data_IF_852888930777
#
_entry.id   IF_852888930777
#
_cell.length_a   1.000
_cell.length_b   1.000
_cell.length_c   1.000
_cell.angle_alpha   90.00
_cell.angle_beta   90.00
_cell.angle_gamma   90.00
#
_symmetry.space_group_name_H-M   'P 1'
#
loop_
_entity.id
_entity.type
_entity.pdbx_description
1 polymer ?
#
# COMPACT_ATOMS: atom_id res chain seq x y z
N UNK A 1 7.86 5.20 -5.72
CA UNK A 1 7.71 6.56 -5.46
C UNK A 1 7.58 6.46 -3.63
N UNK A 2 8.30 7.64 -3.63
CA UNK A 2 8.76 8.00 -1.78
C UNK A 2 7.09 8.85 -1.19
N UNK A 3 6.94 8.86 -0.23
CA UNK A 3 5.87 9.77 1.04
C UNK A 3 6.02 11.34 0.20
N UNK A 4 7.41 11.68 -0.04
CA UNK A 4 7.46 13.47 -0.21
C UNK A 4 6.95 13.44 -1.86
N UNK A 5 6.96 12.85 -2.64
CA UNK A 5 6.34 12.81 -3.95
C UNK A 5 4.92 12.36 -4.06
N UNK A 6 4.50 11.57 -3.71
CA UNK A 6 3.38 11.54 -3.42
C UNK A 6 2.49 12.55 -2.54
N UNK A 7 3.09 13.15 -1.32
CA UNK A 7 2.38 14.41 -0.95
C UNK A 7 2.30 15.40 -1.96
N UNK A 8 3.37 16.27 -1.78
CA UNK A 8 3.82 16.69 -3.80
C UNK A 8 2.37 16.55 -4.81
N UNK A 9 2.11 15.74 -5.20
CA UNK A 9 1.26 15.26 -6.24
C UNK A 9 -0.16 15.73 -5.66
N UNK A 10 -0.26 15.38 -4.86
CA UNK A 10 -1.55 15.06 -3.90
C UNK A 10 -1.96 17.04 -3.37
N UNK A 11 -0.96 17.33 -3.23
CA UNK A 11 -0.66 18.87 -3.33
C UNK A 11 -1.57 19.71 -4.26
N UNK A 12 -0.80 19.06 -5.59
CA UNK A 12 -0.91 19.52 -7.02
C UNK A 12 -2.47 18.99 -7.63
N UNK A 13 -2.74 18.01 -7.14
CA UNK A 13 -4.35 17.46 -7.70
C UNK A 13 -5.31 18.45 -7.02
N UNK A 14 -4.92 19.17 -5.53
CA UNK A 14 -5.54 19.49 -4.81
C UNK A 14 -6.03 21.11 -4.53
N UNK A 15 -5.00 21.73 -5.44
CA UNK A 15 -4.41 23.07 -5.40
C UNK A 15 -4.06 23.61 -4.40
N UNK A 16 -3.47 23.02 -3.38
CA UNK A 16 -2.70 22.85 -2.40
C UNK A 16 -1.35 23.41 -2.54
N UNK A 17 -1.28 24.22 -1.34
CA UNK A 17 0.71 24.79 -0.96
C UNK A 17 1.27 23.74 0.53
N UNK A 18 2.06 23.48 -0.08
CA UNK A 18 3.19 22.66 0.71
C UNK A 18 3.11 23.69 2.44
N UNK A 19 2.37 25.21 2.34
CA UNK A 19 2.05 25.73 3.87
C UNK A 19 0.86 25.35 4.21
N UNK A 20 -0.16 24.71 3.62
CA UNK A 20 -1.32 24.52 3.78
C UNK A 20 -1.25 22.88 4.59
N UNK A 21 -0.11 22.06 4.07
CA UNK A 21 -0.02 20.96 4.36
C UNK A 21 0.89 21.14 6.02
N UNK A 22 1.87 21.71 5.88
CA UNK A 22 2.68 21.99 7.31
C UNK A 22 1.93 22.73 7.95
N UNK A 23 0.65 23.29 8.01
CA UNK A 23 -0.29 24.01 9.14
C UNK A 23 -0.84 22.62 9.69
N UNK A 24 -1.45 21.70 8.65
CA UNK A 24 -2.37 20.47 8.86
C UNK A 24 -1.45 19.74 9.95
N UNK A 25 0.02 19.38 9.36
CA UNK A 25 0.87 18.75 10.27
C UNK A 25 1.54 19.64 11.58
N UNK A 26 0.81 20.84 12.02
CA UNK A 26 1.74 21.04 12.70
C UNK A 26 3.38 21.73 12.66
N UNK A 27 3.89 21.84 11.42
CA UNK A 27 5.37 21.87 10.94
C UNK A 27 5.99 23.00 10.84
N UNK A 28 6.60 23.11 10.46
CA UNK A 28 7.50 24.30 9.44
C UNK A 28 7.37 24.18 7.78
N UNK A 29 7.06 25.25 6.51
CA UNK A 29 7.37 25.09 5.48
C UNK A 29 8.05 24.09 5.01
N UNK A 30 9.12 24.81 5.83
CA UNK A 30 10.30 24.74 5.31
C UNK A 30 11.06 23.00 5.16
N UNK A 31 10.12 21.72 6.45
CA UNK A 31 10.34 20.87 7.04
C UNK A 31 9.82 19.96 5.60
N UNK A 32 8.39 20.77 5.04
CA UNK A 32 7.46 19.65 4.12
C UNK A 32 8.32 19.71 2.75
N UNK A 33 8.87 21.26 2.29
CA UNK A 33 9.80 21.27 1.65
C UNK A 33 11.12 20.55 0.66
N UNK A 34 11.79 20.04 2.44
CA UNK A 34 12.92 18.93 2.45
C UNK A 34 12.13 17.52 2.46
N UNK A 35 10.96 17.42 2.56
CA UNK A 35 10.63 15.91 2.28
C UNK A 35 10.01 16.02 1.11
N UNK A 36 9.51 17.06 0.31
CA UNK A 36 9.15 16.50 -0.65
C UNK A 36 10.25 16.48 -1.61
N UNK A 37 11.36 17.34 -1.33
CA UNK A 37 12.44 16.57 -2.57
C UNK A 37 13.47 16.16 -2.26
N UNK A 38 12.71 15.17 -0.88
CA UNK A 38 13.87 13.26 -0.55
C UNK A 38 14.50 13.82 0.44
N UNK A 39 15.13 15.12 0.41
CA UNK A 39 16.33 15.70 1.16
C UNK A 39 16.30 15.42 2.96
N UNK A 40 14.81 15.13 3.64
CA UNK A 40 14.63 14.45 4.50
C UNK A 40 13.91 13.76 4.82
N UNK A 41 14.05 12.58 5.78
CA UNK A 41 12.90 11.41 5.90
C UNK A 41 11.65 12.17 6.54
N UNK A 42 10.88 11.77 5.98
CA UNK A 42 9.30 12.38 6.73
C UNK A 42 9.22 11.72 8.48
N UNK A 43 8.92 12.82 9.61
CA UNK A 43 8.98 12.04 11.22
C UNK A 43 7.26 11.49 10.40
N UNK A 44 7.37 9.77 11.29
CA UNK A 44 6.11 9.23 11.72
C UNK A 44 4.91 9.89 11.91
N UNK A 45 5.12 10.89 13.03
CA UNK A 45 3.86 11.68 13.19
C UNK A 45 3.09 12.66 11.96
N UNK A 46 4.09 13.56 11.11
CA UNK A 46 3.53 13.95 10.14
C UNK A 46 3.03 12.69 9.13
N UNK A 47 3.77 11.96 8.92
CA UNK A 47 3.52 11.07 7.52
C UNK A 47 1.91 11.02 8.46
N UNK A 48 1.48 10.34 9.46
CA UNK A 48 0.21 9.67 10.22
C UNK A 48 -1.00 10.58 9.58
N UNK A 49 -0.62 12.00 10.10
CA UNK A 49 -1.20 13.25 9.91
C UNK A 49 -1.76 13.45 8.75
N UNK A 50 -1.14 13.91 8.04
CA UNK A 50 -1.17 14.13 6.41
C UNK A 50 -1.88 13.16 5.73
N UNK A 51 -1.18 11.89 6.05
CA UNK A 51 -2.03 10.29 5.28
C UNK A 51 -3.24 10.50 5.76
N UNK A 52 -4.14 11.02 6.98
CA UNK A 52 -5.41 11.07 7.52
C UNK A 52 -6.29 11.73 6.95
N UNK A 53 -5.31 13.13 6.78
CA UNK A 53 -5.94 14.25 6.70
C UNK A 53 -6.47 14.30 5.12
N UNK A 54 -5.35 13.77 4.78
CA UNK A 54 -5.86 13.54 2.73
C UNK A 54 -6.65 12.58 2.01
N UNK A 55 -6.66 11.10 2.85
CA UNK A 55 -7.44 10.59 2.83
C UNK A 55 -7.36 9.77 1.49
N UNK A 56 -5.79 9.79 0.84
CA UNK A 56 -5.39 9.43 -0.27
C UNK A 56 -4.58 8.42 -0.27
N UNK A 57 -5.02 6.98 -1.43
CA UNK A 57 -4.54 5.61 -0.87
C UNK A 57 -2.73 5.75 -1.78
N UNK A 58 -2.74 6.83 -2.23
CA UNK A 58 -1.13 6.84 -3.13
C UNK A 58 -0.19 7.01 -1.92
N UNK A 59 -0.62 8.74 -1.24
CA UNK A 59 0.22 8.99 0.04
C UNK A 59 -0.24 8.06 1.18
N UNK A 60 -0.98 7.22 1.54
CA UNK A 60 -1.42 6.19 2.31
C UNK A 60 -0.59 5.11 2.21
N UNK A 61 0.01 4.45 1.08
CA UNK A 61 0.76 3.23 0.41
C UNK A 61 1.99 3.74 0.64
N UNK A 62 2.21 4.99 0.66
CA UNK A 62 4.16 5.64 0.02
C UNK A 62 4.10 5.93 1.84
N UNK A 63 3.18 6.11 2.36
CA UNK A 63 3.57 6.08 3.99
C UNK A 63 4.11 5.09 5.01
N UNK A 64 3.17 3.79 4.24
CA UNK A 64 3.58 2.82 5.11
C UNK A 64 5.01 2.15 3.94
N UNK A 65 5.38 2.20 3.04
CA UNK A 65 6.10 1.26 2.28
C UNK A 65 7.80 2.70 3.25
N UNK A 66 7.27 3.73 3.76
CA UNK A 66 8.68 4.55 4.32
C UNK A 66 8.65 3.99 5.47
N UNK A 67 7.61 3.42 6.00
CA UNK A 67 7.45 3.33 7.76
C UNK A 67 8.25 1.67 7.70
N UNK A 68 8.39 1.23 7.00
CA UNK A 68 8.75 -0.43 6.21
C UNK A 68 10.13 -1.04 5.71
N UNK A 69 10.20 0.79 5.37
CA UNK A 69 11.74 0.53 4.68
C UNK A 69 12.07 -0.24 3.44
N UNK A 70 10.58 -0.35 2.73
CA UNK A 70 10.85 -1.14 1.62
C UNK A 70 9.94 -2.56 1.75
N UNK A 71 9.39 -2.88 2.86
CA UNK A 71 8.72 -4.21 3.05
C UNK A 71 7.68 -4.05 3.02
N UNK A 72 7.23 -3.27 2.16
CA UNK A 72 5.71 -3.42 1.88
C UNK A 72 5.19 -3.23 0.29
N UNK A 73 4.05 -3.26 -0.08
CA UNK A 73 3.23 -2.91 -1.09
C UNK A 73 3.80 -1.40 -1.90
N UNK A 74 4.86 -1.04 -2.87
CA UNK A 74 5.02 0.08 -3.44
C UNK A 74 4.29 0.88 -4.37
N UNK A 75 4.27 2.42 -4.72
CA UNK A 75 3.26 2.67 -5.30
C UNK A 75 3.94 2.41 -6.62
N UNK A 76 3.18 1.60 -7.54
CA UNK A 76 3.25 1.24 -8.91
C UNK A 76 3.10 2.71 -9.94
N UNK A 77 4.34 3.48 -10.09
CA UNK A 77 3.87 4.69 -11.17
C UNK A 77 4.85 4.66 -12.59
N UNK A 78 4.93 3.32 -12.85
CA UNK A 78 5.15 3.59 -14.81
C UNK A 78 3.54 2.03 -15.03
N UNK A 79 2.71 1.84 -14.22
CA UNK A 79 2.01 0.71 -14.88
C UNK A 79 0.41 1.76 -15.06
N UNK A 80 -0.57 1.30 -16.19
CA UNK A 80 -1.49 1.74 -16.19
C UNK A 80 -2.29 1.13 -15.07
N UNK A 81 -2.88 2.31 -14.35
CA UNK A 81 -3.67 2.11 -12.82
C UNK A 81 -5.46 2.47 -13.35
N UNK A 82 -5.50 2.54 -15.06
CA UNK A 82 -7.19 2.68 -14.90
C UNK A 82 -7.76 1.17 -14.11
N UNK A 83 -9.12 1.73 -14.05
CA UNK A 83 -9.66 0.64 -12.95
C UNK A 83 -9.75 -0.81 -13.79
N UNK A 84 -10.31 -0.34 -15.22
CA UNK A 84 -10.30 -1.75 -15.49
C UNK A 84 -9.33 -3.22 -15.71
N UNK A 85 -7.84 -1.81 -16.13
CA UNK A 85 -6.82 -2.90 -16.58
C UNK A 85 -5.98 -3.68 -15.22
N UNK A 86 -6.10 -2.61 -14.14
CA UNK A 86 -5.49 -2.85 -13.01
C UNK A 86 -7.11 -3.70 -12.00
N UNK A 87 -8.54 -4.20 -12.24
CA UNK A 87 -9.19 -5.04 -11.92
C UNK A 87 -9.19 -6.04 -12.76
N UNK A 88 -8.57 -6.20 -14.05
CA UNK A 88 -8.18 -7.65 -14.74
C UNK A 88 -6.69 -8.12 -14.66
N UNK A 89 -5.84 -7.02 -13.95
CA UNK A 89 -4.60 -7.95 -13.47
C UNK A 89 -4.46 -8.46 -12.40
N UNK A 90 -5.43 -7.98 -11.58
CA UNK A 90 -5.78 -8.37 -9.97
C UNK A 90 -6.38 -9.88 -9.80
N UNK A 91 -7.14 -9.98 -11.35
CA UNK A 91 -7.82 -11.70 -11.46
C UNK A 91 -6.61 -12.58 -11.54
N UNK A 92 -5.89 -12.29 -12.79
CA UNK A 92 -4.90 -12.76 -13.03
C UNK A 92 -3.40 -13.18 -11.89
N UNK A 93 -3.02 -12.30 -11.12
CA UNK A 93 -1.96 -12.34 -9.68
C UNK A 93 -3.16 -13.06 -9.04
N UNK A 94 -4.30 -13.10 -8.91
CA UNK A 94 -4.82 -13.85 -7.81
C UNK A 94 -4.98 -14.76 -7.88
N UNK A 95 -5.23 -15.69 -9.56
CA UNK A 95 -5.42 -17.13 -9.85
C UNK A 95 -4.18 -17.55 -9.68
N UNK A 96 -3.00 -17.03 -10.08
CA UNK A 96 -1.31 -17.25 -10.00
C UNK A 96 -1.32 -17.45 -8.52
N UNK A 97 -1.69 -16.67 -7.74
CA UNK A 97 -1.37 -17.01 -6.33
C UNK A 97 -2.16 -17.97 -5.57
N UNK A 98 -2.85 -18.52 -6.11
CA UNK A 98 -4.35 -19.95 -5.92
C UNK A 98 -3.66 -21.02 -6.31
N UNK A 99 -3.12 -21.06 -7.78
CA UNK A 99 -2.54 -22.36 -8.41
C UNK A 99 -0.94 -22.33 -7.79
N UNK A 100 -0.06 -21.56 -7.31
CA UNK A 100 1.05 -21.26 -6.61
C UNK A 100 1.30 -22.24 -5.37
N UNK A 101 0.18 -21.56 -4.59
CA UNK A 101 -0.26 -21.94 -3.03
C UNK A 101 -1.05 -23.15 -2.92
N UNK A 102 -1.94 -23.98 -4.28
CA UNK A 102 -2.36 -25.38 -4.24
C UNK A 102 -1.34 -26.37 -4.04
N UNK A 103 -0.63 -25.70 -5.73
CA UNK A 103 1.02 -26.44 -5.72
C UNK A 103 1.99 -27.12 -4.66
N UNK A 104 2.22 -25.99 -3.92
CA UNK A 104 2.98 -25.86 -2.75
C UNK A 104 2.82 -26.84 -1.81
N UNK A 105 3.86 -27.90 -1.08
CA UNK A 105 3.47 -28.86 -0.06
C UNK A 105 2.83 -28.05 1.24
N UNK A 106 2.38 -27.39 1.33
CA UNK A 106 2.16 -26.50 2.69
C UNK A 106 1.91 -27.04 4.25
N UNK A 107 1.16 -28.40 3.29
CA UNK A 107 0.79 -29.64 4.71
C UNK A 107 1.97 -30.18 5.17
N UNK A 108 3.41 -30.40 4.64
CA UNK A 108 4.75 -30.84 5.55
C UNK A 108 4.82 -30.29 5.92
N UNK A 109 5.34 -30.70 7.26
CA UNK A 109 6.01 -30.52 8.44
C UNK A 109 7.58 -30.34 7.87
N UNK A 110 8.30 -29.27 8.70
CA UNK A 110 9.70 -29.07 8.38
C UNK A 110 10.65 -29.25 8.05
N UNK A 111 10.95 -30.59 8.55
CA UNK A 111 11.72 -31.90 8.59
C UNK A 111 11.39 -32.66 7.42
N UNK A 112 10.71 -32.37 7.07
CA UNK A 112 10.22 -33.94 5.62
C UNK A 112 9.92 -32.68 4.15
N UNK A 113 10.59 -31.13 4.09
CA UNK A 113 10.54 -30.55 2.79
C UNK A 113 11.84 -30.78 2.52
N UNK A 114 11.75 -31.31 0.85
CA UNK A 114 13.02 -31.23 0.03
C UNK A 114 13.20 -29.99 -0.63
N UNK A 115 14.79 -29.96 -1.19
CA UNK A 115 14.91 -28.67 -1.89
C UNK A 115 13.93 -28.01 -2.58
N UNK A 116 13.55 -29.23 -3.84
CA UNK A 116 12.38 -29.16 -4.77
C UNK A 116 11.11 -28.38 -3.83
N UNK A 117 10.15 -28.97 -3.03
CA UNK A 117 9.24 -28.35 -2.19
C UNK A 117 9.78 -27.03 -1.66
N UNK A 118 10.77 -26.51 -1.00
CA UNK A 118 11.43 -25.42 -0.96
C UNK A 118 11.59 -24.54 -2.53
N UNK A 119 11.94 -24.94 -3.30
CA UNK A 119 11.45 -23.78 -4.38
C UNK A 119 9.72 -23.63 -4.62
N UNK A 120 9.15 -24.96 -4.72
CA UNK A 120 7.65 -24.31 -4.43
C UNK A 120 6.82 -23.61 -3.55
N UNK A 121 7.42 -23.61 -2.69
CA UNK A 121 7.01 -22.79 -1.46
C UNK A 121 7.34 -21.37 -1.74
N UNK A 122 8.73 -20.92 -1.59
CA UNK A 122 9.12 -20.02 -2.73
C UNK A 122 8.31 -19.04 -3.54
N UNK A 123 7.93 -20.23 -4.36
CA UNK A 123 6.73 -19.56 -5.76
C UNK A 123 5.78 -18.84 -5.25
N UNK A 124 5.21 -19.92 -4.31
CA UNK A 124 3.94 -19.57 -3.77
C UNK A 124 4.05 -17.99 -2.86
N UNK A 125 4.91 -18.10 -1.93
CA UNK A 125 4.96 -16.63 -1.16
C UNK A 125 5.29 -15.52 -2.00
N UNK A 126 6.22 -15.68 -3.52
CA UNK A 126 6.62 -14.86 -4.33
C UNK A 126 5.42 -14.19 -4.79
N UNK A 127 3.99 -15.18 -5.20
CA UNK A 127 2.94 -15.31 -6.19
C UNK A 127 1.69 -14.46 -4.97
N UNK A 128 1.56 -14.72 -4.13
CA UNK A 128 0.87 -14.37 -2.83
C UNK A 128 1.72 -12.85 -2.71
N UNK A 129 2.41 -12.57 -2.60
CA UNK A 129 3.12 -11.06 -2.54
C UNK A 129 2.71 -9.88 -3.68
N UNK A 130 3.19 -10.76 -4.87
CA UNK A 130 2.27 -9.97 -6.10
C UNK A 130 0.81 -9.71 -6.38
N UNK A 131 -0.16 -10.73 -5.86
CA UNK A 131 -1.06 -10.97 -5.49
C UNK A 131 -1.97 -9.79 -4.68
N UNK A 132 -0.88 -9.67 -3.25
CA UNK A 132 -1.37 -8.54 -2.34
C UNK A 132 -0.91 -6.83 -2.98
N UNK A 133 0.41 -6.86 -3.73
CA UNK A 133 0.23 -6.04 -4.33
C UNK A 133 -0.39 -5.54 -5.12
N UNK A 134 -1.30 -6.51 -6.20
CA UNK A 134 -1.98 -6.36 -7.24
C UNK A 134 -3.63 -5.66 -6.56
N UNK A 135 -3.80 -6.57 -5.61
CA UNK A 135 -5.42 -6.47 -4.58
C UNK A 135 -5.20 -4.79 -4.44
N UNK A 136 -4.25 -4.15 -3.64
CA UNK A 136 -3.84 -3.36 -2.84
C UNK A 136 -4.51 -2.22 -4.32
N UNK A 137 -3.07 -2.05 -5.25
CA UNK A 137 -3.63 -1.16 -5.90
C UNK A 137 -5.31 -1.32 -6.89
N UNK A 138 -5.93 -2.18 -6.39
CA UNK A 138 -7.15 -2.77 -7.40
C UNK A 138 -8.01 -1.50 -5.97
N UNK A 139 -7.63 -1.58 -4.67
CA UNK A 139 -8.54 -0.67 -3.62
C UNK A 139 -8.37 0.51 -4.19
N UNK A 140 -7.15 0.66 -4.02
CA UNK A 140 -6.47 2.76 -4.02
C UNK A 140 -7.07 2.79 -5.25
N UNK A 141 -7.09 2.15 -6.38
CA UNK A 141 -7.63 2.73 -7.66
C UNK A 141 -9.16 3.33 -7.50
N UNK A 142 -9.84 2.14 -7.35
CA UNK A 142 -11.21 2.30 -7.24
C UNK A 142 -12.05 3.31 -5.84
N UNK A 143 -11.05 3.44 -4.74
CA UNK A 143 -11.43 4.57 -3.89
C UNK A 143 -10.95 5.97 -4.86
N UNK A 144 -10.13 6.06 -6.04
CA UNK A 144 -9.73 6.95 -6.45
C UNK A 144 -11.02 7.50 -7.44
N UNK A 145 -11.55 6.51 -8.17
CA UNK A 145 -12.35 6.81 -9.13
C UNK A 145 -13.47 6.62 -8.93
N UNK A 146 -14.62 5.96 -7.87
CA UNK A 146 -15.89 6.00 -6.97
C UNK A 146 -15.57 7.22 -6.15
N UNK A 147 -14.82 7.93 -5.49
CA UNK A 147 -14.30 8.70 -4.21
C UNK A 147 -14.80 8.08 -3.02
N UNK A 148 -14.63 7.21 -2.88
CA UNK A 148 -14.90 6.73 -1.87
C UNK A 148 -13.33 6.78 -0.67
N UNK A 149 -13.64 6.79 0.27
CA UNK A 149 -12.50 7.39 1.81
C UNK A 149 -11.81 5.90 1.96
N UNK A 150 -10.56 5.83 1.57
CA UNK A 150 -8.91 4.95 1.70
C UNK A 150 -9.60 4.60 3.16
N UNK A 151 -9.30 5.53 4.02
CA UNK A 151 -9.10 5.32 5.79
C UNK A 151 -10.50 4.77 5.99
N UNK A 152 -11.49 5.04 5.44
CA UNK A 152 -13.14 4.81 5.81
C UNK A 152 -13.28 2.61 5.65
N UNK A 153 -12.59 2.48 4.21
CA UNK A 153 -12.48 1.21 3.67
C UNK A 153 -11.94 0.21 5.06
N UNK A 154 -10.73 1.01 4.99
CA UNK A 154 -9.50 0.34 6.33
C UNK A 154 -10.11 -0.04 8.00
N UNK A 155 -11.22 1.48 8.10
CA UNK A 155 -11.51 1.67 9.86
C UNK A 155 -12.58 0.32 9.58
N UNK A 156 -13.61 0.15 8.64
CA UNK A 156 -14.51 -0.72 8.78
C UNK A 156 -13.74 -2.09 8.37
N UNK A 157 -13.03 -2.48 7.78
CA UNK A 157 -11.89 -3.81 7.82
C UNK A 157 -11.33 -3.98 9.07
N UNK A 158 -11.39 -2.81 10.10
CA UNK A 158 -10.80 -3.41 10.61
C UNK A 158 -11.68 -3.55 12.23
N UNK A 159 -12.76 -3.15 11.94
CA UNK A 159 -14.14 -2.93 13.17
C UNK A 159 -14.56 -4.53 12.52
N UNK A 160 -14.90 -5.00 11.37
CA UNK A 160 -15.17 -6.50 11.22
C UNK A 160 -14.42 -7.37 12.11
N UNK A 161 -12.83 -7.24 11.77
CA UNK A 161 -12.11 -7.93 12.34
C UNK A 161 -12.13 -8.27 13.73
N UNK A 162 -12.43 -7.00 14.52
CA UNK A 162 -12.57 -7.01 15.75
C UNK A 162 -13.51 -7.75 16.33
N UNK A 163 -14.93 -7.35 15.53
CA UNK A 163 -16.22 -8.19 15.56
C UNK A 163 -16.11 -9.64 15.44
N UNK A 164 -15.33 -10.11 14.68
CA UNK A 164 -15.07 -11.78 14.35
C UNK A 164 -13.85 -12.12 15.46
N UNK A 165 -13.39 -11.40 16.20
CA UNK A 165 -12.08 -12.01 17.34
C UNK A 165 -10.66 -12.42 16.65
N UNK A 166 -10.50 -11.54 15.74
CA UNK A 166 -9.28 -11.70 14.79
C UNK A 166 -8.09 -10.41 15.24
N UNK A 167 -8.80 -9.32 16.09
CA UNK A 167 -8.46 -8.23 16.62
C UNK A 167 -8.78 -7.87 18.18
N UNK A 168 -8.22 -7.87 19.15
CA UNK A 168 -8.74 -7.30 20.27
C UNK A 168 -8.77 -5.71 20.49
#
# INVERSE_FOLDING_TARGET
MSFGQALQKKLDEAGQTQGAAAKTANVSGSLISKISRGTRKPPKDVMRTLTIHYDDPELAVAAANEATGGAWVPWLNNADLHPSSVAWKTREEVLEAYEATGAAPLSKRRDQLTESDMVKIKEAIREAVEAITALVHMVATMCKAYKISWTHVWKMHRMKLKESKYLK
#
